data_IF_050000756371
#
_entry.id   IF_050000756371
#
_cell.length_a   1.000
_cell.length_b   1.000
_cell.length_c   1.000
_cell.angle_alpha   90.00
_cell.angle_beta   90.00
_cell.angle_gamma   90.00
#
_symmetry.space_group_name_H-M   'P 1'
#
loop_
_entity.id
_entity.type
_entity.pdbx_description
1 polymer ?
#
# COMPACT_ATOMS: atom_id res chain seq x y z
N UNK A 1 -4.23 -7.87 -9.70
CA UNK A 1 -5.20 -8.53 -9.19
C UNK A 1 -6.31 -8.56 -9.94
N UNK A 2 -7.22 -9.57 -9.63
CA UNK A 2 -8.50 -9.63 -11.11
C UNK A 2 -9.32 -8.28 -10.82
N UNK A 3 -9.40 -7.51 -12.20
CA UNK A 3 -10.44 -6.68 -12.00
C UNK A 3 -11.36 -6.89 -11.99
N UNK A 4 -12.44 -6.92 -11.04
CA UNK A 4 -13.89 -7.09 -10.73
C UNK A 4 -14.75 -5.93 -11.34
N UNK A 5 -14.86 -5.80 -12.55
CA UNK A 5 -15.74 -4.70 -13.77
C UNK A 5 -17.29 -4.91 -13.25
N UNK A 6 -17.91 -3.71 -12.57
CA UNK A 6 -19.27 -3.66 -12.20
C UNK A 6 -19.75 -2.35 -12.93
N UNK A 7 -20.17 -2.66 -14.22
CA UNK A 7 -20.21 -1.83 -15.47
C UNK A 7 -19.59 -0.24 -15.08
N UNK A 8 -20.32 0.96 -14.87
CA UNK A 8 -19.75 1.90 -14.95
C UNK A 8 -18.80 2.26 -13.21
N UNK A 9 -19.32 1.18 -12.27
CA UNK A 9 -18.89 1.91 -10.74
C UNK A 9 -17.19 1.64 -10.92
N UNK A 10 -16.55 2.92 -10.11
CA UNK A 10 -15.27 3.22 -9.36
C UNK A 10 -15.27 2.13 -8.56
N UNK A 11 -14.13 1.11 -8.40
CA UNK A 11 -14.08 0.19 -7.25
C UNK A 11 -12.51 1.08 -6.68
N UNK A 12 -12.66 1.87 -5.33
CA UNK A 12 -11.31 2.09 -4.98
C UNK A 12 -11.25 1.45 -3.44
N UNK A 13 -9.71 1.37 -3.60
CA UNK A 13 -9.19 0.14 -1.97
C UNK A 13 -9.40 1.22 -1.02
N UNK A 14 -10.31 1.08 0.59
CA UNK A 14 -10.61 1.64 1.02
C UNK A 14 -9.53 0.95 2.13
N UNK A 15 -8.19 0.86 2.51
CA UNK A 15 -7.98 0.81 3.96
C UNK A 15 -8.75 0.95 5.50
N UNK A 16 -9.64 -0.09 6.02
CA UNK A 16 -10.41 -0.26 7.44
C UNK A 16 -9.27 -0.71 7.74
N UNK A 17 -8.98 -0.14 8.95
CA UNK A 17 -8.23 -0.25 10.36
C UNK A 17 -9.36 -1.66 11.00
N UNK A 18 -8.42 -2.60 11.13
CA UNK A 18 -9.15 -3.40 12.54
C UNK A 18 -9.06 -2.40 13.90
N UNK A 19 -8.00 -2.04 14.10
CA UNK A 19 -7.91 -1.56 15.28
C UNK A 19 -6.69 -1.98 16.17
N UNK A 20 -6.46 -3.67 15.21
CA UNK A 20 -5.08 -4.07 15.98
C UNK A 20 -4.34 -4.42 14.85
N UNK A 21 -2.92 -3.96 14.98
CA UNK A 21 -1.58 -5.04 13.85
C UNK A 21 -1.38 -6.46 13.90
N UNK A 22 -1.25 -6.94 13.22
CA UNK A 22 -1.39 -8.34 12.93
C UNK A 22 0.19 -9.06 12.89
N UNK A 23 0.85 -7.69 12.52
CA UNK A 23 1.99 -8.04 12.54
C UNK A 23 2.88 -6.94 13.06
N UNK A 24 4.26 -6.83 13.69
CA UNK A 24 4.73 -5.16 14.02
C UNK A 24 5.07 -4.00 12.86
N UNK A 25 5.18 -4.41 11.81
CA UNK A 25 4.94 -3.71 10.53
C UNK A 25 4.61 -4.96 9.59
N UNK A 26 4.21 -4.69 8.59
CA UNK A 26 3.24 -5.11 7.45
C UNK A 26 3.45 -4.22 6.24
N UNK A 27 4.13 -4.61 4.69
CA UNK A 27 4.03 -3.93 3.79
C UNK A 27 3.50 -4.11 2.99
N UNK A 28 1.81 -3.82 2.83
CA UNK A 28 0.95 -4.56 1.67
C UNK A 28 1.31 -3.54 0.39
N UNK A 29 1.89 -4.40 -0.42
CA UNK A 29 1.83 -3.61 -2.30
C UNK A 29 1.14 -4.43 -3.33
N UNK A 30 0.56 -3.62 -4.30
CA UNK A 30 0.05 -4.47 -5.34
C UNK A 30 0.27 -3.22 -6.42
N UNK A 31 0.93 -4.41 -7.60
CA UNK A 31 1.33 -3.55 -9.07
C UNK A 31 0.28 -2.94 -9.97
N UNK A 32 0.16 -1.76 -10.14
CA UNK A 32 -0.79 -1.28 -10.83
C UNK A 32 -0.94 -1.69 -12.27
N UNK A 33 -2.11 -1.80 -13.08
CA UNK A 33 -2.23 -2.22 -13.95
C UNK A 33 -1.15 -1.67 -15.19
N UNK A 34 -0.92 -2.05 -16.11
CA UNK A 34 0.47 -1.46 -16.96
C UNK A 34 -0.30 -0.58 -17.97
N UNK A 35 0.39 0.42 -18.51
CA UNK A 35 -0.72 1.31 -19.55
C UNK A 35 0.48 0.71 -20.58
N UNK A 36 -0.12 0.07 -22.02
CA UNK A 36 1.07 -1.01 -22.49
C UNK A 36 1.96 -1.51 -21.83
N UNK A 37 2.99 -1.09 -22.18
CA UNK A 37 4.85 -1.71 -21.95
C UNK A 37 5.23 -0.94 -20.84
N UNK A 38 4.63 -0.07 -20.62
CA UNK A 38 5.14 0.95 -19.43
C UNK A 38 4.70 0.50 -18.05
N UNK A 39 5.30 -0.41 -17.34
CA UNK A 39 4.62 0.07 -15.66
C UNK A 39 4.67 1.14 -14.98
N UNK A 40 3.12 1.11 -14.19
CA UNK A 40 2.71 2.54 -13.77
C UNK A 40 2.88 2.53 -12.51
N UNK A 41 3.94 1.53 -11.16
CA UNK A 41 4.72 1.16 -10.54
C UNK A 41 3.74 0.64 -9.89
N UNK A 42 3.79 0.40 -7.96
CA UNK A 42 2.50 0.08 -7.35
C UNK A 42 2.26 0.76 -6.52
N UNK A 43 1.03 0.34 -5.58
CA UNK A 43 0.37 1.06 -5.16
C UNK A 43 -0.09 0.13 -3.71
N UNK A 44 -0.19 0.55 -2.22
CA UNK A 44 -0.29 0.12 -1.46
C UNK A 44 -0.39 0.63 0.03
N UNK A 45 -0.65 0.01 0.95
CA UNK A 45 -0.52 0.57 2.50
C UNK A 45 0.49 -0.11 3.21
N UNK A 46 1.09 0.47 4.78
CA UNK A 46 2.22 -0.05 5.56
C UNK A 46 0.61 0.04 6.76
N UNK A 47 1.19 -1.21 7.53
CA UNK A 47 -0.23 -0.98 8.96
C UNK A 47 1.37 -1.64 10.01
N UNK A 48 1.16 -0.76 11.05
CA UNK A 48 2.26 -1.40 11.52
C UNK A 48 1.70 -0.85 13.04
N UNK A 49 2.71 -1.59 14.26
CA UNK A 49 2.26 -1.57 15.63
C UNK A 49 2.08 -0.26 16.20
N UNK A 50 1.56 0.30 16.87
CA UNK A 50 1.55 1.98 17.51
C UNK A 50 2.26 1.93 18.99
N UNK A 51 2.27 0.46 19.36
CA UNK A 51 3.19 0.73 20.80
C UNK A 51 4.81 0.30 20.68
N UNK A 52 4.74 0.08 19.37
CA UNK A 52 6.09 -0.26 18.83
C UNK A 52 6.76 1.06 17.66
N UNK A 53 6.15 1.06 17.11
CA UNK A 53 6.27 2.20 16.13
C UNK A 53 5.74 3.66 15.79
N UNK A 54 5.79 4.70 15.49
CA UNK A 54 4.87 6.20 15.66
C UNK A 54 5.03 5.82 14.16
N UNK A 55 4.22 7.15 13.95
CA UNK A 55 3.70 7.30 12.79
C UNK A 55 4.83 8.04 11.19
N UNK A 56 6.13 9.19 12.61
CA UNK A 56 7.26 9.91 11.46
C UNK A 56 7.94 8.87 11.11
N UNK A 57 8.60 7.45 12.19
CA UNK A 57 9.09 6.62 11.75
C UNK A 57 9.09 5.92 10.62
N UNK A 58 7.74 5.60 10.60
CA UNK A 58 7.13 4.71 9.28
C UNK A 58 7.07 5.82 8.02
N UNK A 59 6.86 7.41 8.17
CA UNK A 59 6.92 7.91 7.09
C UNK A 59 8.33 8.30 6.39
N UNK A 60 9.87 7.84 7.37
CA UNK A 60 10.58 8.41 7.00
C UNK A 60 11.30 6.92 6.21
N UNK A 61 10.68 5.78 7.14
CA UNK A 61 10.90 4.27 6.36
C UNK A 61 10.04 4.16 4.88
N UNK A 62 9.21 4.63 4.81
CA UNK A 62 8.89 4.65 3.65
C UNK A 62 9.43 5.64 2.43
N UNK A 63 9.77 6.56 2.79
CA UNK A 63 10.46 7.48 2.36
C UNK A 63 11.74 7.45 1.48
N UNK A 64 12.64 6.14 2.45
CA UNK A 64 13.77 5.57 2.51
C UNK A 64 13.58 5.00 1.27
N UNK A 65 12.19 3.91 1.44
CA UNK A 65 11.98 2.65 0.22
C UNK A 65 11.58 2.57 -0.55
N UNK A 66 10.65 4.26 -0.75
CA UNK A 66 10.79 5.00 -1.97
C UNK A 66 12.09 5.33 -2.86
N UNK A 67 12.94 5.56 -1.93
CA UNK A 67 14.13 6.17 -3.20
C UNK A 67 15.38 4.60 -3.42
N UNK A 68 14.77 3.57 -2.83
CA UNK A 68 15.20 2.46 -3.35
C UNK A 68 14.86 1.71 -4.17
N UNK A 69 13.72 2.18 -4.56
CA UNK A 69 12.53 1.53 -5.77
C UNK A 69 12.98 2.49 -7.14
N UNK A 70 13.79 3.47 -6.53
CA UNK A 70 13.44 3.98 -8.01
C UNK A 70 15.08 3.40 -8.58
#
# INVERSE_FOLDING_TARGET
YPTFALGDIKIDFEPISSGTAKFELLFNLSELPRDGNHPLGYVGYVEYATDVFDRETIEQLITRFTTLLR
#
